data_IF_781335633222
#
_entry.id   IF_781335633222
#
_cell.length_a   1.000
_cell.length_b   1.000
_cell.length_c   1.000
_cell.angle_alpha   90.00
_cell.angle_beta   90.00
_cell.angle_gamma   90.00
#
_symmetry.space_group_name_H-M   'P 1'
#
loop_
_entity.id
_entity.type
_entity.pdbx_description
1 polymer ?
#
# COMPACT_ATOMS: atom_id res chain seq x y z
N UNK A 1 -3.68 -5.86 11.89
CA UNK A 1 -4.68 -6.96 10.89
C UNK A 1 -5.04 -6.62 9.92
N UNK A 2 -4.32 -7.93 9.27
CA UNK A 2 -4.49 -7.71 7.72
C UNK A 2 -5.97 -8.06 7.33
N UNK A 3 -6.20 -7.05 6.59
CA UNK A 3 -7.45 -6.71 5.30
C UNK A 3 -7.92 -8.22 5.17
N UNK A 4 -9.35 -8.13 4.93
CA UNK A 4 -9.84 -9.23 4.21
C UNK A 4 -10.18 -8.98 2.81
N UNK A 5 -10.23 -10.02 1.76
CA UNK A 5 -9.82 -9.52 0.45
C UNK A 5 -11.44 -8.58 0.30
N UNK A 6 -12.39 -8.58 0.89
CA UNK A 6 -13.47 -7.64 1.06
C UNK A 6 -13.50 -6.39 1.47
N UNK A 7 -12.20 -5.77 2.38
CA UNK A 7 -12.22 -4.62 2.51
C UNK A 7 -10.94 -4.21 1.19
N UNK A 8 -10.33 -4.70 1.18
CA UNK A 8 -9.49 -4.42 -0.30
C UNK A 8 -10.04 -4.03 -1.69
N UNK A 9 -11.05 -4.98 -1.66
CA UNK A 9 -12.21 -4.71 -2.69
C UNK A 9 -13.24 -3.29 -2.35
N UNK A 10 -13.50 -2.95 -1.37
CA UNK A 10 -14.01 -1.60 -0.65
C UNK A 10 -13.25 -0.82 0.04
N UNK A 11 -11.61 -0.27 -1.03
CA UNK A 11 -11.17 0.37 -0.70
C UNK A 11 -11.27 2.02 -1.14
N UNK A 12 -11.40 2.62 -0.01
CA UNK A 12 -11.69 4.67 -0.46
C UNK A 12 -10.85 5.23 -0.83
N UNK A 13 -9.67 4.10 -1.19
CA UNK A 13 -8.92 5.21 -2.10
C UNK A 13 -8.45 4.17 -3.36
N UNK A 14 -9.51 3.28 -3.80
CA UNK A 14 -9.46 3.05 -5.19
C UNK A 14 -8.23 2.04 -5.75
N UNK A 15 -7.69 1.14 -4.03
CA UNK A 15 -6.73 0.29 -5.00
C UNK A 15 -7.08 -0.84 -5.60
N UNK A 16 -6.35 -1.62 -6.81
CA UNK A 16 -7.19 -2.77 -7.18
C UNK A 16 -5.81 -3.87 -7.08
N UNK A 17 -5.71 -3.93 -5.65
CA UNK A 17 -4.94 -4.87 -5.27
C UNK A 17 -5.12 -6.17 -5.53
N UNK A 18 -4.28 -7.06 -6.80
CA UNK A 18 -4.03 -8.25 -6.69
C UNK A 18 -3.23 -8.80 -6.17
N UNK A 19 -3.80 -10.23 -5.63
CA UNK A 19 -2.45 -11.07 -4.75
C UNK A 19 -1.32 -11.77 -6.00
N UNK A 20 -0.05 -11.52 -5.11
CA UNK A 20 0.94 -11.89 -6.16
C UNK A 20 1.53 -12.89 -5.08
N UNK A 21 1.51 -14.00 -5.05
CA UNK A 21 1.88 -15.42 -3.61
C UNK A 21 1.43 -14.70 -2.16
N UNK A 22 2.01 -14.46 -1.45
CA UNK A 22 2.24 -13.86 -0.52
C UNK A 22 1.34 -12.61 0.33
N UNK A 23 1.55 -11.46 -0.82
CA UNK A 23 1.85 -9.83 -0.65
C UNK A 23 0.80 -9.61 -2.09
N UNK A 24 -0.03 -8.29 -1.31
CA UNK A 24 -1.03 -7.94 -2.63
C UNK A 24 -0.52 -6.66 -3.36
N UNK A 25 -0.08 -6.77 -4.39
CA UNK A 25 0.21 -4.94 -5.34
C UNK A 25 -0.79 -4.43 -6.13
N UNK A 26 -1.09 -3.75 -5.59
CA UNK A 26 -2.17 -2.38 -6.31
C UNK A 26 -1.29 -2.44 -7.68
N UNK A 27 -2.03 -2.81 -9.07
CA UNK A 27 -2.02 -2.63 -10.47
C UNK A 27 -1.89 -1.66 -10.67
N UNK A 28 -2.64 -0.25 -10.25
CA UNK A 28 -2.40 1.05 -10.50
C UNK A 28 -1.05 1.83 -10.00
N UNK A 29 -0.66 1.97 -8.73
CA UNK A 29 0.30 2.95 -8.05
C UNK A 29 1.59 1.62 -7.46
N UNK A 30 1.64 0.27 -8.17
CA UNK A 30 2.52 -0.76 -7.28
C UNK A 30 2.97 -1.04 -6.03
N UNK A 31 1.81 -0.38 -4.65
CA UNK A 31 1.32 -0.13 -3.63
C UNK A 31 1.88 -1.65 -3.42
N UNK A 32 2.35 -2.36 -2.33
CA UNK A 32 2.59 -3.83 -2.22
C UNK A 32 2.01 -4.06 -0.92
N UNK A 33 1.01 -4.77 -0.21
CA UNK A 33 0.27 -4.96 1.17
C UNK A 33 1.01 -6.41 1.72
N UNK A 34 1.85 -6.22 2.53
CA UNK A 34 2.13 -7.40 3.08
C UNK A 34 1.39 -8.25 4.51
N UNK A 35 1.34 -9.48 4.37
CA UNK A 35 0.77 -10.19 5.64
C UNK A 35 0.88 -9.76 7.37
N UNK A 36 1.91 -8.76 7.48
CA UNK A 36 2.06 -8.16 8.56
C UNK A 36 1.07 -7.24 8.47
N UNK A 37 0.23 -6.38 7.25
CA UNK A 37 -0.14 -5.19 7.64
C UNK A 37 0.50 -3.93 7.46
N UNK A 38 1.75 -3.87 6.80
CA UNK A 38 2.10 -2.78 6.19
C UNK A 38 1.89 -2.68 4.61
N UNK A 39 2.53 -1.65 4.32
CA UNK A 39 2.11 -1.29 2.80
C UNK A 39 3.59 -0.64 2.34
N UNK A 40 3.72 -1.16 1.50
CA UNK A 40 5.23 -1.13 0.89
C UNK A 40 5.04 -0.39 -0.05
N UNK A 41 6.13 0.76 -0.57
CA UNK A 41 5.52 1.34 -1.94
C UNK A 41 7.37 2.07 -2.10
N UNK A 42 7.96 1.76 -3.18
CA UNK A 42 9.39 2.46 -3.61
C UNK A 42 10.57 2.20 -2.56
N UNK A 43 10.42 1.12 -2.05
CA UNK A 43 11.39 0.54 -0.90
C UNK A 43 11.36 1.35 0.49
N UNK A 44 9.83 1.62 0.67
CA UNK A 44 9.04 2.21 1.81
C UNK A 44 8.63 1.51 2.30
N UNK A 45 7.89 1.57 4.07
CA UNK A 45 6.41 1.02 4.80
C UNK A 45 5.97 1.98 5.80
N UNK A 46 4.96 1.53 5.25
CA UNK A 46 4.26 2.11 6.83
C UNK A 46 2.95 1.12 6.89
N UNK A 47 2.45 1.45 8.42
CA UNK A 47 0.70 0.71 8.71
C UNK A 47 -0.07 1.25 8.35
N UNK A 48 0.32 2.58 7.74
CA UNK A 48 -1.03 3.51 6.65
C UNK A 48 -0.64 3.37 5.36
N UNK A 49 -2.03 2.77 4.82
CA UNK A 49 -1.85 2.86 3.43
C UNK A 49 -1.97 3.89 2.30
N UNK A 50 -0.79 4.11 1.89
CA UNK A 50 -0.65 5.34 0.44
C UNK A 50 -2.30 5.46 -0.14
N UNK A 51 -2.84 6.90 -0.39
CA UNK A 51 -3.42 6.76 -1.83
C UNK A 51 -3.16 6.39 -3.21
N UNK A 52 -3.99 5.95 -3.63
CA UNK A 52 -3.65 5.30 -5.26
C UNK A 52 -3.33 6.41 -6.26
N UNK A 53 -2.80 6.00 -7.22
CA UNK A 53 -2.67 6.37 -9.04
C UNK A 53 -2.83 7.65 -8.81
N UNK A 54 -3.93 8.32 -8.84
CA UNK A 54 -4.59 9.77 -9.14
C UNK A 54 -3.83 11.34 -7.80
N UNK A 55 -3.59 10.25 -7.06
CA UNK A 55 -3.12 11.05 -5.48
C UNK A 55 -1.66 11.75 -5.41
N UNK A 56 -0.93 12.26 -6.79
CA UNK A 56 0.80 12.17 -6.61
C UNK A 56 1.28 12.98 -4.97
N UNK A 57 0.44 13.85 -4.92
CA UNK A 57 0.73 14.49 -3.58
C UNK A 57 0.61 14.37 -2.39
N UNK A 58 -0.37 13.06 -2.27
CA UNK A 58 -0.97 12.57 -0.92
C UNK A 58 0.14 10.88 -1.13
N UNK A 59 1.00 10.85 -2.18
CA UNK A 59 1.79 9.29 -2.17
C UNK A 59 3.19 10.36 -1.59
N UNK A 60 3.39 11.21 -2.79
CA UNK A 60 4.60 12.45 -1.83
C UNK A 60 4.55 12.44 -0.15
N UNK A 61 3.50 13.16 0.49
CA UNK A 61 3.21 12.71 1.46
C UNK A 61 3.81 11.57 2.43
N UNK A 62 2.69 10.30 1.84
CA UNK A 62 2.85 9.29 2.51
C UNK A 62 4.50 8.83 2.63
N UNK A 63 5.18 9.17 1.27
CA UNK A 63 6.37 8.50 1.38
C UNK A 63 7.80 9.28 2.00
N UNK A 64 7.23 10.60 2.09
CA UNK A 64 8.45 11.26 2.95
C UNK A 64 8.11 11.44 4.22
N UNK A 65 6.71 10.26 5.09
CA UNK A 65 6.28 10.04 5.95
C UNK A 65 6.39 8.54 6.96
N UNK A 66 6.63 7.83 5.48
CA UNK A 66 7.42 6.22 5.62
C UNK A 66 8.33 6.10 6.24
N UNK A 67 8.26 4.88 6.59
CA UNK A 67 9.97 4.40 7.22
C UNK A 67 10.65 3.07 6.53
N UNK A 68 11.93 3.70 6.28
CA UNK A 68 12.90 3.23 5.37
C UNK A 68 13.05 1.37 6.02
N UNK A 69 13.34 0.99 5.68
CA UNK A 69 13.68 -0.72 6.59
C UNK A 69 15.45 -0.89 6.00
N UNK A 70 16.56 0.05 7.46
CA UNK A 70 17.57 -0.10 7.70
C UNK A 70 18.11 1.11 8.67
N UNK A 71 18.41 1.33 9.34
CA UNK A 71 19.05 1.93 10.65
C UNK A 71 19.54 0.77 10.99
#
# INVERSE_FOLDING_TARGET
>A
MVRTTRERMNNKHGHHYQRDGSIYICQYCGTAEHRNGNFWWAGRFSECEPPCGDDVAGQDAWFDAAEIEGD
#
